data_IF_862121497585
#
_entry.id   IF_862121497585
#
_cell.length_a   1.000
_cell.length_b   1.000
_cell.length_c   1.000
_cell.angle_alpha   90.00
_cell.angle_beta   90.00
_cell.angle_gamma   90.00
#
_symmetry.space_group_name_H-M   'P 1'
#
loop_
_entity.id
_entity.type
_entity.pdbx_description
1 polymer ?
#
# COMPACT_ATOMS: atom_id res chain seq x y z
N UNK A 1 -1.62 8.70 -23.16
CA UNK A 1 -1.21 7.37 -23.68
C UNK A 1 -1.52 6.07 -24.59
N UNK A 2 -1.29 5.11 -25.38
CA UNK A 2 -2.00 4.31 -25.66
C UNK A 2 -2.39 2.88 -24.28
N UNK A 3 -3.43 2.25 -24.49
CA UNK A 3 -3.15 0.99 -23.50
C UNK A 3 -3.48 -0.19 -24.01
N UNK A 4 -2.47 -1.23 -23.72
CA UNK A 4 -2.94 -2.67 -24.75
C UNK A 4 -4.42 -3.18 -24.82
N UNK A 5 -4.95 -3.86 -25.84
CA UNK A 5 -6.01 -4.53 -25.74
C UNK A 5 -5.63 -5.53 -24.93
N UNK A 6 -6.98 -5.62 -24.16
CA UNK A 6 -6.67 -6.51 -23.09
C UNK A 6 -6.37 -8.23 -23.74
N UNK A 7 -6.68 -8.86 -24.74
CA UNK A 7 -6.64 -9.73 -25.16
C UNK A 7 -5.20 -9.64 -25.54
N UNK A 8 -4.69 -9.27 -26.21
CA UNK A 8 -3.30 -8.82 -26.51
C UNK A 8 -2.01 -8.96 -25.31
N UNK A 9 -2.94 -8.55 -24.26
CA UNK A 9 -1.65 -8.43 -23.24
C UNK A 9 -1.81 -9.36 -22.45
N UNK A 10 -3.10 -10.36 -22.41
CA UNK A 10 -3.52 -11.82 -21.96
C UNK A 10 -2.27 -12.85 -22.60
N UNK A 11 -2.29 -12.94 -24.02
CA UNK A 11 -1.37 -13.48 -25.24
C UNK A 11 -0.10 -13.26 -24.58
N UNK A 12 0.25 -11.96 -24.65
CA UNK A 12 1.43 -11.75 -24.57
C UNK A 12 2.18 -11.85 -23.10
N UNK A 13 1.30 -12.04 -21.94
CA UNK A 13 1.77 -12.10 -20.92
C UNK A 13 1.88 -13.70 -20.90
N UNK A 14 0.72 -14.62 -21.62
CA UNK A 14 0.84 -16.14 -21.35
C UNK A 14 2.29 -16.70 -22.62
N UNK A 15 2.58 -15.90 -23.52
CA UNK A 15 3.71 -16.57 -24.15
C UNK A 15 4.88 -16.15 -23.69
N UNK A 16 5.27 -15.06 -23.12
CA UNK A 16 6.39 -14.47 -22.69
C UNK A 16 6.59 -15.20 -20.83
N UNK A 17 5.91 -14.73 -19.98
CA UNK A 17 6.16 -14.77 -18.85
C UNK A 17 5.65 -16.26 -18.52
N UNK A 18 6.84 -17.25 -17.77
CA UNK A 18 6.89 -18.51 -17.54
C UNK A 18 5.76 -18.66 -16.52
N UNK A 19 5.61 -17.73 -15.32
CA UNK A 19 4.43 -17.92 -14.60
C UNK A 19 3.09 -17.95 -15.20
N UNK A 20 3.05 -16.84 -15.67
CA UNK A 20 1.67 -16.70 -16.48
C UNK A 20 1.11 -17.94 -17.54
N UNK A 21 2.42 -18.26 -18.48
CA UNK A 21 2.04 -19.79 -19.35
C UNK A 21 1.82 -20.48 -18.57
N UNK A 22 2.28 -20.96 -17.10
CA UNK A 22 1.67 -22.02 -16.81
C UNK A 22 0.03 -21.91 -16.29
N UNK A 23 0.31 -20.52 -15.29
CA UNK A 23 -1.35 -20.12 -14.67
C UNK A 23 -2.02 -20.39 -15.81
N UNK A 24 -2.07 -19.75 -17.14
CA UNK A 24 -2.79 -19.64 -17.75
C UNK A 24 -2.86 -21.13 -19.13
N UNK A 25 -2.57 -21.75 -18.56
CA UNK A 25 -1.86 -23.49 -19.73
C UNK A 25 -3.42 -24.26 -19.84
N UNK A 26 -4.46 -24.33 -19.09
CA UNK A 26 -6.18 -24.67 -18.90
C UNK A 26 -6.71 -23.74 -19.31
N UNK A 27 -6.36 -22.54 -20.35
CA UNK A 27 -7.09 -21.73 -21.00
C UNK A 27 -7.46 -21.56 -22.10
N UNK A 28 -8.46 -21.65 -23.42
CA UNK A 28 -8.43 -21.15 -24.70
C UNK A 28 -7.48 -20.25 -24.73
N UNK A 29 -6.96 -20.52 -26.40
CA UNK A 29 -5.98 -19.78 -27.23
C UNK A 29 -6.37 -18.03 -26.98
N UNK A 30 -7.49 -17.83 -26.79
CA UNK A 30 -8.17 -16.30 -27.05
C UNK A 30 -9.12 -16.31 -26.11
N UNK A 31 -8.95 -15.69 -24.98
CA UNK A 31 -9.73 -15.44 -23.91
C UNK A 31 -10.27 -13.38 -24.18
N UNK A 32 -11.77 -13.29 -24.02
CA UNK A 32 -12.14 -12.10 -24.45
C UNK A 32 -12.76 -11.38 -23.09
N UNK A 33 -12.94 -11.90 -21.73
CA UNK A 33 -13.76 -11.24 -20.94
C UNK A 33 -12.69 -11.59 -19.94
N UNK A 34 -12.19 -10.32 -19.10
CA UNK A 34 -11.44 -10.38 -17.86
C UNK A 34 -11.44 -11.67 -16.76
N UNK A 35 -13.15 -11.70 -16.68
CA UNK A 35 -13.23 -12.28 -15.38
C UNK A 35 -13.02 -14.17 -15.75
N UNK A 36 -13.08 -14.38 -17.26
CA UNK A 36 -12.18 -15.64 -17.54
C UNK A 36 -10.72 -16.10 -16.89
N UNK A 37 -10.54 -15.13 -16.50
CA UNK A 37 -8.77 -15.36 -16.16
C UNK A 37 -8.97 -15.82 -14.45
N UNK A 38 -8.57 -16.69 -14.05
CA UNK A 38 -8.18 -16.81 -12.41
C UNK A 38 -7.40 -15.55 -11.65
N UNK A 39 -8.01 -15.36 -10.91
CA UNK A 39 -7.74 -14.02 -9.83
C UNK A 39 -5.90 -14.76 -9.46
N UNK A 40 -5.04 -13.67 -9.70
CA UNK A 40 -3.37 -14.19 -9.43
C UNK A 40 -3.46 -14.87 -8.02
N UNK A 41 -3.02 -16.07 -8.03
CA UNK A 41 -2.95 -16.32 -6.71
C UNK A 41 -1.20 -15.71 -5.95
N UNK A 42 -1.60 -14.67 -5.36
CA UNK A 42 -0.20 -14.09 -4.42
C UNK A 42 0.74 -14.26 -4.03
N UNK A 43 0.34 -15.51 -3.70
CA UNK A 43 1.83 -16.59 -3.13
C UNK A 43 2.49 -17.17 -3.90
N UNK A 44 1.78 -17.54 -5.00
CA UNK A 44 2.62 -18.60 -6.06
C UNK A 44 3.24 -17.19 -7.04
N UNK A 45 3.00 -16.30 -7.25
CA UNK A 45 3.08 -14.72 -7.74
C UNK A 45 4.32 -14.13 -7.29
N UNK A 46 4.56 -14.48 -6.21
CA UNK A 46 5.64 -13.77 -5.45
C UNK A 46 6.56 -15.39 -4.76
N UNK A 47 5.99 -16.43 -5.02
CA UNK A 47 7.69 -17.69 -5.20
C UNK A 47 8.15 -17.41 -6.73
N UNK A 48 7.72 -16.99 -7.79
CA UNK A 48 8.13 -17.17 -8.73
C UNK A 48 9.05 -15.47 -9.04
N UNK A 49 8.82 -14.83 -8.17
CA UNK A 49 9.68 -13.08 -8.12
C UNK A 49 11.37 -13.82 -7.59
N UNK A 50 12.08 -13.31 -8.24
CA UNK A 50 13.75 -13.64 -7.84
C UNK A 50 14.36 -12.40 -8.13
N UNK A 51 15.53 -12.07 -7.97
CA UNK A 51 16.79 -11.02 -8.11
C UNK A 51 17.10 -11.92 -9.53
N UNK A 52 17.34 -12.84 -9.52
CA UNK A 52 18.44 -13.78 -10.96
C UNK A 52 17.45 -14.72 -11.73
N UNK A 53 16.47 -15.64 -11.00
CA UNK A 53 15.29 -16.20 -11.96
C UNK A 53 14.23 -15.70 -11.59
N UNK A 54 13.54 -14.48 -12.24
CA UNK A 54 12.50 -13.93 -11.96
C UNK A 54 11.41 -14.56 -12.96
N UNK A 55 10.72 -15.32 -12.99
CA UNK A 55 9.77 -16.25 -13.54
C UNK A 55 8.71 -15.52 -13.74
N UNK A 56 8.19 -14.17 -13.34
CA UNK A 56 7.14 -13.31 -13.68
C UNK A 56 7.70 -12.34 -15.00
N UNK A 57 8.75 -12.35 -15.24
CA UNK A 57 9.31 -11.34 -16.21
C UNK A 57 9.00 -11.85 -17.45
N UNK A 58 8.45 -10.88 -18.66
CA UNK A 58 8.54 -11.22 -20.14
C UNK A 58 9.33 -11.00 -20.83
N UNK A 59 10.52 -10.30 -20.26
CA UNK A 59 11.97 -9.64 -21.08
C UNK A 59 12.89 -10.58 -19.78
N UNK A 60 14.41 -9.88 -20.22
CA UNK A 60 15.15 -9.35 -19.81
C UNK A 60 15.33 -8.03 -18.88
N UNK A 61 16.17 -8.11 -17.87
CA UNK A 61 15.90 -7.05 -16.89
C UNK A 61 17.01 -6.17 -17.58
N UNK A 62 17.00 -5.80 -18.71
CA UNK A 62 18.85 -4.32 -19.03
C UNK A 62 18.00 -3.37 -18.98
N UNK A 63 16.85 -2.56 -19.47
CA UNK A 63 16.69 -1.42 -19.35
C UNK A 63 15.97 -1.15 -17.92
N UNK A 64 15.91 -1.16 -16.87
CA UNK A 64 14.94 -0.90 -15.69
C UNK A 64 14.95 -0.08 -14.65
N UNK A 65 14.10 0.09 -14.41
CA UNK A 65 14.40 0.44 -12.39
C UNK A 65 13.34 -0.81 -11.41
N UNK A 66 14.51 -1.11 -10.62
CA UNK A 66 13.83 -2.17 -9.88
C UNK A 66 13.43 -1.41 -8.33
N UNK A 67 12.15 -1.58 -7.63
CA UNK A 67 11.55 -1.65 -6.60
C UNK A 67 11.63 -2.61 -5.32
N UNK A 68 11.39 -2.58 -4.24
CA UNK A 68 11.24 -3.26 -3.74
C UNK A 68 9.36 -3.06 -3.06
N UNK A 69 8.90 -4.57 -3.15
CA UNK A 69 7.28 -4.57 -2.34
C UNK A 69 7.31 -3.86 -1.60
N UNK A 70 6.19 -3.71 -0.92
CA UNK A 70 5.86 -2.84 0.62
C UNK A 70 6.11 -3.65 1.84
N UNK A 71 6.20 -5.08 1.41
CA UNK A 71 5.76 -5.98 2.63
C UNK A 71 6.30 -7.12 2.97
N UNK A 72 7.22 -7.40 2.56
CA UNK A 72 7.91 -8.42 1.99
C UNK A 72 9.01 -9.40 3.47
N UNK A 73 8.07 -10.27 3.77
CA UNK A 73 9.01 -10.80 5.53
C UNK A 73 9.70 -12.00 4.19
N UNK A 74 11.09 -12.68 4.71
CA UNK A 74 12.08 -13.59 4.19
C UNK A 74 12.77 -13.09 2.60
N UNK A 75 11.63 -13.74 1.03
CA UNK A 75 13.06 -13.37 0.47
C UNK A 75 11.97 -11.81 -0.17
N UNK A 76 13.45 -11.57 -0.12
CA UNK A 76 12.86 -10.07 -0.82
C UNK A 76 11.72 -9.97 -2.20
N UNK A 77 10.87 -9.29 -2.64
CA UNK A 77 9.92 -9.29 -3.62
C UNK A 77 10.13 -7.91 -4.05
N UNK A 78 10.30 -7.68 -5.33
CA UNK A 78 10.87 -7.15 -6.48
C UNK A 78 9.90 -6.77 -7.68
N UNK A 79 9.62 -5.22 -7.56
CA UNK A 79 8.51 -5.09 -8.72
C UNK A 79 9.70 -3.99 -9.74
N UNK A 80 9.08 -4.58 -11.04
CA UNK A 80 10.13 -4.08 -12.07
C UNK A 80 9.46 -3.18 -13.30
N UNK A 81 9.93 -2.09 -13.55
CA UNK A 81 9.36 -1.36 -14.66
C UNK A 81 10.49 -1.10 -15.50
N UNK A 82 10.22 -1.39 -17.21
CA UNK A 82 11.01 -0.59 -17.75
C UNK A 82 11.08 0.85 -17.83
N UNK A 83 12.34 1.65 -18.67
CA UNK A 83 12.29 3.10 -18.88
C UNK A 83 10.96 3.44 -19.64
N UNK A 84 10.47 2.74 -20.77
CA UNK A 84 9.33 3.38 -20.86
C UNK A 84 7.83 3.40 -19.80
N UNK A 85 7.91 2.18 -19.38
CA UNK A 85 6.66 2.02 -18.46
C UNK A 85 6.76 3.04 -17.20
N UNK A 86 7.70 2.95 -16.79
CA UNK A 86 8.28 4.16 -15.28
C UNK A 86 7.94 4.96 -15.77
N UNK A 87 8.65 6.05 -17.08
CA UNK A 87 7.80 7.49 -17.37
C UNK A 87 6.25 7.02 -17.83
N UNK A 88 5.66 6.25 -18.06
CA UNK A 88 4.59 6.49 -18.19
C UNK A 88 3.10 6.43 -17.35
N UNK A 89 4.12 5.27 -16.41
CA UNK A 89 3.33 5.09 -14.71
C UNK A 89 3.60 6.90 -14.44
N UNK A 90 4.51 7.26 -14.33
CA UNK A 90 4.76 8.62 -13.46
C UNK A 90 4.02 9.79 -14.27
N UNK A 91 4.16 9.84 -15.69
CA UNK A 91 3.36 10.47 -16.29
C UNK A 91 1.76 10.73 -15.77
N UNK A 92 1.46 9.79 -15.99
CA UNK A 92 -0.16 9.31 -15.55
C UNK A 92 -0.21 9.46 -13.97
N UNK A 93 0.23 9.43 -13.38
CA UNK A 93 -0.22 9.98 -11.89
C UNK A 93 -0.12 11.44 -11.64
N UNK A 94 1.06 12.37 -12.44
CA UNK A 94 1.71 13.39 -12.14
C UNK A 94 0.66 14.18 -13.11
N UNK A 95 -0.58 13.90 -13.98
CA UNK A 95 -1.43 14.37 -14.35
C UNK A 95 -2.83 14.34 -13.16
N UNK A 96 -2.85 13.43 -12.26
CA UNK A 96 -3.84 13.12 -11.39
C UNK A 96 -3.43 14.27 -10.07
N UNK A 97 -2.12 14.24 -9.93
CA UNK A 97 -1.78 15.60 -8.91
C UNK A 97 -2.29 16.26 -9.06
N UNK A 98 -2.66 17.33 -10.90
CA UNK A 98 -3.14 18.57 -10.81
C UNK A 98 -5.16 18.30 -10.08
N UNK A 99 -5.73 17.30 -10.34
CA UNK A 99 -6.98 16.74 -9.74
C UNK A 99 -7.19 16.64 -8.55
N UNK A 100 -6.05 16.56 -7.84
CA UNK A 100 -5.67 16.12 -6.48
C UNK A 100 -6.04 18.05 -5.85
N UNK A 101 -4.98 19.16 -6.40
CA UNK A 101 -4.89 19.95 -6.08
C UNK A 101 -3.75 20.93 -5.97
N UNK A 102 -3.20 20.27 -6.89
CA UNK A 102 -1.53 21.08 -7.42
C UNK A 102 -2.03 22.11 -8.73
N UNK A 103 -0.86 23.16 -8.48
CA UNK A 103 -1.23 24.76 -9.13
C UNK A 103 0.43 24.34 -10.07
N UNK A 104 0.03 25.45 -10.85
CA UNK A 104 1.11 26.03 -11.44
C UNK A 104 2.04 26.87 -10.52
N UNK A 105 3.31 26.57 -10.36
CA UNK A 105 4.28 27.56 -9.66
C UNK A 105 4.22 27.40 -7.79
N UNK A 106 3.30 25.91 -7.61
CA UNK A 106 3.37 25.32 -6.09
C UNK A 106 5.12 24.77 -5.90
N UNK A 107 5.52 25.00 -4.98
CA UNK A 107 6.91 24.49 -4.40
C UNK A 107 6.18 23.46 -3.40
N UNK A 108 6.69 22.28 -3.68
CA UNK A 108 6.31 20.84 -3.06
C UNK A 108 7.79 20.36 -2.30
N UNK A 109 7.54 20.09 -1.16
CA UNK A 109 8.01 19.73 -0.37
C UNK A 109 7.82 18.08 -0.18
N UNK A 110 8.96 16.98 -1.03
CA UNK A 110 8.55 15.77 -0.75
C UNK A 110 9.25 15.33 0.84
N UNK A 111 8.56 14.35 1.45
CA UNK A 111 8.65 13.96 2.77
C UNK A 111 8.71 12.52 2.56
N UNK A 112 8.26 11.92 1.33
CA UNK A 112 8.46 10.26 1.20
C UNK A 112 9.89 9.85 1.50
N UNK A 113 10.13 8.47 1.72
CA UNK A 113 11.03 7.83 1.92
C UNK A 113 11.83 7.63 1.04
N UNK A 114 13.38 8.09 0.97
CA UNK A 114 14.31 7.36 -0.30
C UNK A 114 15.46 6.32 0.19
N UNK A 115 15.70 5.47 -0.76
CA UNK A 115 16.30 4.59 -0.47
C UNK A 115 15.95 3.11 -0.88
N UNK A 116 16.60 2.32 -0.45
CA UNK A 116 16.55 0.46 -0.01
C UNK A 116 15.57 -0.10 -1.18
N UNK A 117 15.59 0.65 -2.26
CA UNK A 117 15.11 0.12 -3.42
C UNK A 117 13.06 0.69 -3.25
N UNK A 118 13.01 1.82 -2.04
CA UNK A 118 11.58 2.22 -2.11
C UNK A 118 10.97 2.85 -2.97
N UNK A 119 10.21 2.83 -3.34
CA UNK A 119 9.64 3.42 -4.84
C UNK A 119 8.97 5.12 -3.96
N UNK A 120 8.13 5.25 -3.04
CA UNK A 120 7.62 6.39 -2.85
C UNK A 120 7.99 7.76 -2.85
N UNK A 121 9.50 7.75 -2.98
CA UNK A 121 10.04 9.28 -3.28
C UNK A 121 10.27 9.20 -4.39
N UNK A 122 11.31 8.56 -5.38
CA UNK A 122 11.53 8.81 -6.92
C UNK A 122 10.06 8.60 -7.64
N UNK A 123 9.13 7.71 -7.34
CA UNK A 123 7.73 8.37 -7.65
C UNK A 123 7.12 9.68 -7.80
N UNK A 124 7.24 10.13 -6.24
CA UNK A 124 6.58 11.66 -6.48
C UNK A 124 7.61 12.48 -6.87
N UNK A 125 8.46 12.30 -6.80
CA UNK A 125 9.63 13.24 -7.44
C UNK A 125 9.18 13.22 -8.90
N UNK A 126 9.45 12.07 -9.97
CA UNK A 126 9.17 11.73 -10.87
C UNK A 126 8.04 12.32 -11.58
N UNK A 127 6.50 11.81 -10.38
CA UNK A 127 5.07 12.17 -11.21
C UNK A 127 5.22 13.97 -11.45
N UNK A 128 5.88 14.60 -10.03
CA UNK A 128 6.03 16.06 -9.98
C UNK A 128 6.38 16.43 -11.38
N UNK A 129 7.77 16.03 -11.70
CA UNK A 129 8.72 16.39 -13.05
C UNK A 129 7.44 16.38 -14.27
N UNK A 130 6.79 15.08 -14.20
CA UNK A 130 5.97 15.22 -15.12
C UNK A 130 4.39 15.66 -15.38
N UNK A 131 4.18 16.06 -14.16
CA UNK A 131 2.98 16.97 -14.25
C UNK A 131 2.86 18.18 -15.31
N UNK A 132 1.72 18.28 -15.79
CA UNK A 132 1.48 18.97 -16.93
C UNK A 132 1.67 20.70 -16.56
N UNK A 133 1.47 20.82 -15.26
CA UNK A 133 1.77 22.30 -14.36
C UNK A 133 3.00 22.24 -13.88
N UNK A 134 3.61 23.66 -14.20
CA UNK A 134 4.75 24.20 -13.69
C UNK A 134 5.10 23.50 -12.12
N UNK A 135 6.38 23.38 -11.74
CA UNK A 135 6.25 22.97 -10.31
C UNK A 135 7.49 23.49 -9.77
N UNK A 136 7.90 23.47 -8.88
CA UNK A 136 9.52 23.41 -7.82
C UNK A 136 9.24 22.36 -7.18
N UNK A 137 10.25 21.26 -7.26
CA UNK A 137 10.27 20.52 -6.36
C UNK A 137 11.69 20.56 -5.07
N UNK A 138 11.21 20.03 -4.23
CA UNK A 138 12.24 20.09 -3.09
C UNK A 138 12.13 18.72 -2.40
N UNK A 139 13.43 18.08 -3.19
CA UNK A 139 13.43 16.31 -2.07
C UNK A 139 14.05 16.18 -1.30
N UNK A 140 13.17 16.75 -0.16
CA UNK A 140 13.40 16.65 1.31
C UNK A 140 14.09 15.17 1.89
N UNK A 141 12.76 14.48 1.73
CA UNK A 141 12.63 13.09 2.04
C UNK A 141 12.80 12.77 3.53
N UNK A 142 11.97 11.87 4.18
CA UNK A 142 11.12 11.58 5.33
C UNK A 142 12.21 11.38 6.48
N UNK A 143 13.50 11.00 6.29
CA UNK A 143 14.52 11.03 7.28
C UNK A 143 15.06 12.47 7.84
N UNK A 144 14.97 13.05 7.12
CA UNK A 144 15.76 14.39 7.19
C UNK A 144 15.11 14.88 8.48
N UNK A 145 16.00 15.66 9.54
CA UNK A 145 15.88 16.55 10.64
C UNK A 145 15.18 17.23 10.84
N UNK A 146 13.72 17.59 11.19
CA UNK A 146 13.08 18.43 11.46
C UNK A 146 12.95 19.65 11.48
N UNK A 147 14.50 19.80 11.92
CA UNK A 147 14.85 21.69 11.95
C UNK A 147 15.00 21.88 10.67
N UNK A 148 15.51 21.24 9.82
CA UNK A 148 16.30 21.49 8.32
C UNK A 148 15.14 21.31 7.17
N UNK A 149 14.01 20.64 7.68
CA UNK A 149 12.78 20.55 7.06
C UNK A 149 11.95 21.85 7.04
N UNK A 150 12.21 21.89 8.25
CA UNK A 150 10.99 23.44 8.76
C UNK A 150 11.86 24.65 7.81
N UNK A 151 13.13 24.62 8.39
CA UNK A 151 13.77 26.19 7.26
C UNK A 151 13.83 25.98 6.22
N UNK A 152 13.40 24.50 5.48
CA UNK A 152 13.57 24.48 4.12
C UNK A 152 12.22 24.84 3.56
N UNK A 153 11.19 24.67 4.30
CA UNK A 153 9.83 25.08 4.06
C UNK A 153 9.45 26.69 3.89
N UNK A 154 10.19 27.32 5.03
CA UNK A 154 10.64 28.30 5.42
C UNK A 154 11.15 29.33 4.00
N UNK A 155 12.18 28.94 3.95
CA UNK A 155 13.35 29.62 2.91
C UNK A 155 12.60 29.51 1.61
N UNK A 156 12.19 28.67 1.48
CA UNK A 156 11.40 28.81 0.11
C UNK A 156 9.71 28.70 -0.14
N UNK A 157 9.21 29.29 1.00
CA UNK A 157 8.23 29.42 1.27
C UNK A 157 7.04 28.59 0.40
N UNK A 158 7.28 27.22 0.86
CA UNK A 158 6.64 25.86 0.58
C UNK A 158 5.13 26.37 0.40
N UNK A 159 4.20 26.03 -0.95
CA UNK A 159 2.70 25.70 -0.67
C UNK A 159 2.27 24.11 -0.48
N UNK A 160 3.00 23.30 -0.66
CA UNK A 160 2.49 21.91 -0.87
C UNK A 160 3.65 21.15 0.25
N UNK A 161 2.90 20.12 0.65
CA UNK A 161 3.88 19.22 1.82
C UNK A 161 3.31 17.81 1.77
N UNK A 162 4.56 16.85 0.61
CA UNK A 162 3.95 15.72 0.03
C UNK A 162 4.30 14.38 1.14
N UNK A 163 3.65 13.62 2.10
CA UNK A 163 4.25 12.23 2.41
C UNK A 163 3.42 11.63 3.41
N UNK A 164 3.86 10.71 4.29
CA UNK A 164 2.82 9.99 4.63
C UNK A 164 2.20 10.07 5.95
N UNK A 165 0.88 10.20 6.30
CA UNK A 165 0.46 10.59 7.62
C UNK A 165 1.15 10.71 8.63
N UNK A 166 1.72 9.66 8.79
CA UNK A 166 2.47 9.21 9.83
C UNK A 166 3.52 10.23 9.59
N UNK A 167 4.28 10.25 8.92
CA UNK A 167 5.49 11.32 8.64
C UNK A 167 4.99 12.81 8.96
N UNK A 168 3.57 13.84 7.96
CA UNK A 168 3.04 14.83 8.31
C UNK A 168 3.07 14.85 9.39
N UNK A 169 2.02 13.87 10.14
CA UNK A 169 2.03 13.83 12.10
C UNK A 169 3.24 14.15 12.30
N UNK A 170 4.31 13.19 12.42
CA UNK A 170 5.61 13.38 13.25
C UNK A 170 5.98 14.88 13.04
N UNK A 171 6.05 15.66 12.01
CA UNK A 171 6.54 17.18 11.74
C UNK A 171 5.68 17.83 12.34
N UNK A 172 4.11 17.76 12.14
CA UNK A 172 3.66 18.75 12.89
C UNK A 172 3.56 18.49 14.36
N UNK A 173 3.62 17.91 15.25
CA UNK A 173 3.81 17.35 16.60
C UNK A 173 5.17 18.38 16.50
N UNK A 174 6.16 17.80 16.43
CA UNK A 174 7.82 18.81 16.38
C UNK A 174 7.17 19.95 16.03
N UNK A 175 6.59 20.71 15.31
CA UNK A 175 6.53 21.97 14.71
C UNK A 175 5.66 22.65 15.64
N UNK A 176 4.32 21.91 16.31
CA UNK A 176 3.63 22.55 17.16
C UNK A 176 3.95 22.77 18.77
N UNK A 177 4.88 21.97 18.88
CA UNK A 177 6.17 21.59 20.29
C UNK A 177 6.48 22.62 20.26
N UNK A 178 7.52 23.29 19.25
CA UNK A 178 8.04 24.38 18.91
C UNK A 178 7.72 25.44 18.91
N UNK A 179 6.33 25.96 18.88
CA UNK A 179 6.03 26.82 18.30
C UNK A 179 5.84 27.76 17.60
N UNK A 180 5.66 26.46 16.58
CA UNK A 180 6.29 26.98 14.46
C UNK A 180 4.45 26.41 14.08
N UNK A 181 4.15 27.30 13.15
CA UNK A 181 3.79 26.66 12.27
C UNK A 181 3.73 27.47 10.89
N UNK A 182 3.33 27.00 9.65
CA UNK A 182 3.57 27.50 8.60
C UNK A 182 1.99 27.38 7.97
N UNK A 183 1.22 28.81 7.83
CA UNK A 183 -0.02 29.16 7.40
C UNK A 183 -0.03 29.34 5.60
N UNK A 184 1.21 29.17 4.87
CA UNK A 184 1.64 29.73 3.64
C UNK A 184 0.94 28.28 2.89
N UNK A 185 1.23 27.01 3.67
CA UNK A 185 0.91 25.85 3.07
C UNK A 185 -0.72 25.42 2.71
N UNK A 186 -0.72 25.46 1.83
CA UNK A 186 -2.04 25.31 1.14
C UNK A 186 -2.74 24.00 0.81
N UNK A 187 -1.63 22.94 0.78
CA UNK A 187 -1.99 21.83 0.79
C UNK A 187 -1.20 20.47 1.15
N UNK A 188 -1.29 19.60 2.24
CA UNK A 188 -1.25 18.30 2.67
C UNK A 188 -1.09 16.89 1.52
N UNK A 189 -0.58 16.85 1.05
CA UNK A 189 -0.47 15.60 0.50
C UNK A 189 -0.56 14.47 0.82
N UNK A 190 -0.66 13.41 0.40
CA UNK A 190 -0.83 11.78 1.32
C UNK A 190 -1.04 10.96 0.82
N UNK A 191 -0.11 9.86 1.21
CA UNK A 191 -0.74 8.50 0.41
C UNK A 191 0.57 7.34 1.08
N UNK A 192 0.15 6.30 0.78
CA UNK A 192 0.84 4.95 1.26
C UNK A 192 0.20 4.60 2.42
N UNK A 193 -0.60 5.52 3.49
CA UNK A 193 -1.25 5.17 4.27
C UNK A 193 -2.78 6.00 4.41
N UNK A 194 -3.73 5.29 5.41
CA UNK A 194 -4.81 5.67 5.88
C UNK A 194 -4.53 6.71 6.63
N UNK A 195 -5.15 8.08 5.86
CA UNK A 195 -5.84 8.83 6.97
C UNK A 195 -6.85 9.27 7.81
N UNK A 196 -6.71 9.24 9.15
CA UNK A 196 -7.69 9.53 10.34
C UNK A 196 -7.91 10.56 10.18
N UNK A 197 -9.67 10.48 10.78
CA UNK A 197 -10.06 12.07 11.39
C UNK A 197 -9.54 12.67 12.28
N UNK A 198 -8.65 11.94 13.69
CA UNK A 198 -7.94 12.29 14.73
C UNK A 198 -6.85 12.99 14.29
N UNK A 199 -6.33 12.78 13.14
CA UNK A 199 -4.74 13.27 12.75
C UNK A 199 -4.97 14.38 12.59
N UNK A 200 -6.10 14.82 11.65
CA UNK A 200 -6.46 16.20 11.42
C UNK A 200 -6.19 17.86 12.42
N UNK A 201 -6.58 17.60 13.42
CA UNK A 201 -6.52 18.55 14.94
C UNK A 201 -5.33 19.11 14.14
N UNK A 202 -4.44 18.06 14.35
CA UNK A 202 -2.96 18.28 15.02
C UNK A 202 -2.77 18.64 13.47
N UNK A 203 -2.74 17.79 12.61
CA UNK A 203 -2.41 18.39 11.09
C UNK A 203 -2.65 20.43 10.63
N UNK A 204 -3.52 19.83 11.18
CA UNK A 204 -4.19 21.70 11.22
C UNK A 204 -3.49 22.48 11.97
N UNK A 205 -3.43 22.25 12.99
CA UNK A 205 -2.49 22.87 14.03
C UNK A 205 -0.93 23.35 13.53
N UNK A 206 0.05 22.36 12.89
CA UNK A 206 1.03 22.70 12.02
C UNK A 206 0.71 23.66 10.80
N UNK A 207 -0.56 23.61 10.39
CA UNK A 207 -0.81 24.20 8.75
C UNK A 207 -2.19 24.79 8.67
N UNK A 208 -2.40 25.79 9.36
CA UNK A 208 -3.91 26.25 9.85
C UNK A 208 -4.74 26.56 8.52
N UNK A 209 -4.08 26.93 7.18
CA UNK A 209 -4.70 26.94 6.07
C UNK A 209 -4.48 25.40 5.04
N UNK A 210 -3.73 24.32 5.49
CA UNK A 210 -3.87 23.31 4.60
C UNK A 210 -5.06 22.59 4.01
N UNK A 211 -5.44 22.88 2.62
CA UNK A 211 -5.96 21.39 2.93
C UNK A 211 -5.75 19.83 3.02
N UNK A 212 -6.26 18.99 3.52
CA UNK A 212 -5.11 17.34 3.74
C UNK A 212 -6.16 16.76 2.61
N UNK A 213 -5.60 16.03 1.77
CA UNK A 213 -5.75 15.35 0.15
C UNK A 213 -5.17 14.38 0.09
N UNK A 214 -5.83 13.27 -0.50
CA UNK A 214 -4.79 11.95 -1.09
C UNK A 214 -4.17 12.51 -2.14
N UNK A 215 -2.72 12.03 -2.09
CA UNK A 215 -2.01 12.50 -3.59
C UNK A 215 -2.51 11.46 -5.23
N UNK A 216 -3.53 10.51 -4.38
CA UNK A 216 -4.10 9.24 -5.26
C UNK A 216 -3.57 7.86 -4.67
N UNK A 217 -3.97 6.92 -5.15
CA UNK A 217 -3.57 5.80 -4.55
C UNK A 217 -3.00 4.73 -5.63
N UNK A 218 -1.33 4.26 -5.86
CA UNK A 218 -0.98 3.66 -6.22
C UNK A 218 -0.29 2.37 -5.16
N UNK A 219 0.47 1.73 -6.01
CA UNK A 219 0.89 0.69 -5.30
C UNK A 219 2.14 -0.11 -6.40
N UNK A 220 3.45 0.59 -5.80
CA UNK A 220 4.86 -0.29 -6.62
C UNK A 220 4.34 -1.47 -7.46
N UNK A 221 3.79 -2.32 -6.81
CA UNK A 221 3.41 -4.02 -7.30
C UNK A 221 1.90 -3.72 -8.18
N UNK A 222 0.85 -3.38 -8.20
CA UNK A 222 -0.20 -3.26 -8.77
C UNK A 222 -0.53 -2.36 -9.68
N UNK A 223 -0.19 -1.12 -9.77
CA UNK A 223 -0.05 -0.18 -10.28
C UNK A 223 -1.16 0.88 -9.80
N UNK A 224 -0.81 1.88 -10.64
CA UNK A 224 -1.95 3.44 -10.64
C UNK A 224 -3.52 2.07 -10.19
N UNK A 225 -3.97 2.39 -9.13
CA UNK A 225 -5.31 2.13 -8.82
C UNK A 225 -6.20 3.32 -8.94
N UNK A 226 -5.94 4.59 -8.35
CA UNK A 226 -7.16 5.49 -8.09
C UNK A 226 -6.58 6.92 -8.03
N UNK A 227 -7.28 7.88 -8.85
CA UNK A 227 -6.96 9.16 -8.76
C UNK A 227 -7.31 9.77 -7.61
N UNK A 228 -7.12 10.63 -7.15
CA UNK A 228 -7.65 11.32 -6.03
C UNK A 228 -9.30 12.04 -6.57
N UNK A 229 -10.01 12.15 -5.87
CA UNK A 229 -11.49 12.28 -6.35
C UNK A 229 -11.82 13.74 -5.12
N UNK A 230 -12.42 15.24 -5.75
CA UNK A 230 -13.07 16.43 -4.98
C UNK A 230 -13.95 15.48 -4.28
N UNK A 231 -13.86 15.91 -2.79
CA UNK A 231 -14.55 15.05 -1.73
C UNK A 231 -14.21 15.41 -0.65
N UNK A 232 -15.07 15.53 0.23
CA UNK A 232 -14.65 14.79 1.82
C UNK A 232 -14.08 13.69 2.34
N UNK A 233 -14.36 12.62 1.66
CA UNK A 233 -13.81 11.51 2.25
C UNK A 233 -12.47 11.17 1.60
N UNK A 234 -11.39 11.47 2.35
CA UNK A 234 -9.80 10.81 1.91
C UNK A 234 -9.80 9.76 0.85
N UNK A 235 -10.73 8.72 1.33
CA UNK A 235 -10.40 7.16 0.97
C UNK A 235 -11.26 6.76 -0.65
N UNK A 236 -12.20 7.85 -0.77
CA UNK A 236 -12.51 7.67 -1.80
C UNK A 236 -11.57 8.43 -3.07
N UNK A 237 -11.40 7.21 -3.85
CA UNK A 237 -10.96 7.17 -5.36
C UNK A 237 -11.53 7.11 -6.92
N UNK A 238 -11.09 7.17 -8.14
CA UNK A 238 -11.84 7.55 -8.80
C UNK A 238 -10.64 6.51 -9.64
N UNK A 239 -10.81 4.95 -10.42
CA UNK A 239 -9.80 4.33 -10.81
C UNK A 239 -9.64 5.06 -11.93
N UNK A 240 -8.08 5.27 -12.31
CA UNK A 240 -6.93 5.48 -13.39
C UNK A 240 -8.05 4.59 -14.58
N UNK A 241 -8.84 4.93 -15.17
CA UNK A 241 -9.07 4.65 -16.49
C UNK A 241 -8.25 5.40 -17.43
N UNK A 242 -8.19 5.02 -18.86
CA UNK A 242 -8.47 4.23 -19.00
C UNK A 242 -7.10 2.95 -18.89
N UNK A 243 -6.19 3.15 -17.93
CA UNK A 243 -5.20 2.30 -17.70
C UNK A 243 -5.01 1.30 -16.36
N UNK A 244 -6.11 1.33 -16.11
CA UNK A 244 -6.58 -0.25 -15.17
C UNK A 244 -7.70 -0.43 -14.82
N UNK A 245 -7.47 -1.77 -15.26
CA UNK A 245 -9.42 -2.00 -14.70
C UNK A 245 -8.99 -2.58 -13.58
N UNK A 246 -10.07 -2.39 -12.24
CA UNK A 246 -10.65 -2.67 -11.39
C UNK A 246 -12.35 -3.59 -11.53
N UNK A 247 -11.85 -4.46 -10.02
CA UNK A 247 -12.80 -5.27 -9.56
C UNK A 247 -12.72 -5.02 -8.22
N UNK A 248 -14.25 -5.26 -7.44
CA UNK A 248 -14.44 -5.79 -5.82
C UNK A 248 -14.99 -6.74 -6.13
N UNK A 249 -14.56 -7.86 -6.08
CA UNK A 249 -14.76 -9.38 -5.92
C UNK A 249 -15.54 -9.65 -4.50
N UNK A 250 -16.17 -10.29 -4.10
CA UNK A 250 -16.85 -10.91 -3.33
C UNK A 250 -15.71 -12.10 -2.58
N UNK A 251 -16.05 -11.77 -1.36
CA UNK A 251 -14.82 -12.40 0.00
C UNK A 251 -15.06 -14.13 -0.15
N UNK A 252 -16.10 -14.27 -0.62
CA UNK A 252 -16.46 -16.30 -0.73
C UNK A 252 -17.03 -16.51 -1.85
N UNK A 253 -17.79 -15.82 -3.03
CA UNK A 253 -17.98 -16.52 -4.32
C UNK A 253 -16.63 -16.29 -5.66
N UNK A 254 -15.89 -15.44 -5.55
CA UNK A 254 -15.05 -14.70 -6.16
C UNK A 254 -15.57 -14.19 -7.38
N UNK A 255 -17.14 -13.40 -7.05
CA UNK A 255 -17.53 -13.38 -8.13
C UNK A 255 -17.78 -11.54 -8.04
N UNK A 256 -17.58 -10.70 -9.54
CA UNK A 256 -17.26 -9.28 -8.98
C UNK A 256 -19.13 -8.54 -8.55
N UNK A 257 -18.98 -7.48 -7.96
CA UNK A 257 -19.39 -7.12 -6.67
C UNK A 257 -20.06 -6.44 -7.33
N UNK A 258 -21.53 -6.58 -7.33
CA UNK A 258 -22.40 -5.56 -8.69
C UNK A 258 -23.13 -4.09 -8.19
N UNK A 259 -23.28 -3.91 -6.92
CA UNK A 259 -23.65 -2.81 -6.35
C UNK A 259 -22.88 -1.90 -5.68
N UNK A 260 -23.29 -0.93 -5.48
CA UNK A 260 -22.72 0.24 -4.42
C UNK A 260 -23.00 0.11 -3.47
N UNK A 261 -21.86 -0.11 -1.88
CA UNK A 261 -21.85 0.23 -1.28
C UNK A 261 -21.78 -1.31 -0.37
N UNK A 262 -21.48 -2.33 -1.37
CA UNK A 262 -21.30 -3.52 -0.88
C UNK A 262 -19.68 -4.01 -1.13
N UNK A 263 -19.24 -4.48 0.08
CA UNK A 263 -17.34 -4.77 0.33
C UNK A 263 -17.28 -5.78 -0.14
N UNK A 264 -15.54 -5.65 -0.56
CA UNK A 264 -15.13 -6.92 -1.39
C UNK A 264 -13.25 -6.72 -1.79
N UNK A 265 -12.92 -8.05 -2.00
CA UNK A 265 -11.41 -7.39 -2.46
C UNK A 265 -11.37 -7.13 -3.65
N UNK A 266 -10.26 -5.86 -3.09
CA UNK A 266 -9.68 -4.97 -4.73
C UNK A 266 -8.91 -6.01 -5.76
N UNK A 267 -9.70 -6.00 -7.01
CA UNK A 267 -8.44 -7.03 -7.81
C UNK A 267 -8.30 -5.75 -9.35
N UNK A 268 -6.73 -5.94 -9.49
CA UNK A 268 -6.75 -4.83 -10.73
C UNK A 268 -6.46 -5.55 -11.29
N UNK A 269 -6.37 -4.88 -12.79
CA UNK A 269 -5.36 -4.96 -13.90
C UNK A 269 -4.82 -3.74 -14.69
N UNK A 270 -3.07 -3.98 -14.28
CA UNK A 270 -2.85 -2.63 -15.52
C UNK A 270 -2.90 -2.88 -16.71
N UNK A 271 -2.94 -2.10 -17.79
CA UNK A 271 -2.85 -2.29 -19.12
C UNK A 271 -2.06 -1.66 -19.83
N UNK A 272 -1.17 -1.32 -19.09
CA UNK A 272 0.38 -1.09 -19.62
C UNK A 272 1.25 -1.86 -18.90
N UNK A 273 1.02 -2.52 -18.27
CA UNK A 273 2.60 -3.07 -17.99
C UNK A 273 3.04 -4.57 -18.76
N UNK A 274 4.18 -4.42 -18.94
CA UNK A 274 4.57 -6.04 -20.06
C UNK A 274 5.72 -6.51 -19.42
N UNK A 275 6.76 -5.67 -19.11
CA UNK A 275 7.43 -6.40 -18.28
C UNK A 275 7.02 -7.47 -17.10
N UNK A 276 6.20 -6.61 -16.25
CA UNK A 276 5.91 -7.69 -14.79
C UNK A 276 4.48 -7.26 -14.88
N UNK A 277 3.84 -8.10 -15.70
CA UNK A 277 1.96 -7.60 -15.85
C UNK A 277 1.87 -8.43 -14.81
N UNK A 278 0.43 -7.38 -14.46
CA UNK A 278 -0.30 -7.48 -13.82
C UNK A 278 -1.60 -7.66 -14.39
N UNK A 279 -1.85 -9.03 -13.98
CA UNK A 279 -3.72 -9.25 -14.57
C UNK A 279 -4.29 -10.05 -13.68
N UNK A 280 -5.64 -9.59 -12.87
CA UNK A 280 -6.46 -9.98 -12.00
C UNK A 280 -5.63 -10.24 -10.88
N UNK A 281 -4.89 -9.28 -10.60
CA UNK A 281 -3.83 -8.97 -9.62
C UNK A 281 -4.78 -8.14 -7.96
N UNK A 282 -4.99 -9.48 -7.03
CA UNK A 282 -5.41 -8.73 -5.55
C UNK A 282 -4.43 -7.74 -5.13
N UNK A 283 -4.97 -6.72 -4.95
CA UNK A 283 -4.36 -5.44 -4.66
C UNK A 283 -3.93 -5.25 -3.37
N UNK A 284 -4.48 -6.06 -2.20
CA UNK A 284 -4.14 -6.44 -0.42
C UNK A 284 -5.08 -5.48 -0.08
N UNK A 285 -6.42 -4.99 -0.62
CA UNK A 285 -6.82 -3.73 -0.50
C UNK A 285 -8.54 -4.19 -0.07
N UNK A 286 -9.10 -4.08 0.83
CA UNK A 286 -10.66 -4.18 0.67
C UNK A 286 -11.52 -2.87 0.55
N UNK A 287 -12.60 -3.25 -0.52
CA UNK A 287 -13.31 -1.41 -1.17
C UNK A 287 -14.74 -1.98 -1.41
N UNK A 288 -15.43 -0.80 -1.65
CA UNK A 288 -16.67 -0.75 -2.18
C UNK A 288 -16.83 0.12 -3.12
N UNK A 289 -17.62 -0.06 -4.35
CA UNK A 289 -18.29 0.80 -5.19
C UNK A 289 -18.84 1.92 -4.22
N UNK A 290 -18.54 3.35 -4.72
CA UNK A 290 -19.43 4.58 -3.91
C UNK A 290 -20.37 4.95 -5.37
N UNK A 291 -19.64 4.59 -6.58
CA UNK A 291 -20.46 4.49 -7.86
C UNK A 291 -19.65 3.66 -8.87
N UNK A 292 -20.16 2.44 -9.35
CA UNK A 292 -19.37 1.52 -10.02
C UNK A 292 -19.35 1.93 -11.41
N UNK A 293 -20.58 2.78 -11.92
CA UNK A 293 -20.48 3.33 -13.49
C UNK A 293 -19.40 4.12 -13.12
N UNK A 294 -19.17 5.12 -12.60
CA UNK A 294 -18.72 5.93 -13.00
C UNK A 294 -16.88 5.23 -12.53
N UNK A 295 -16.60 4.60 -11.83
CA UNK A 295 -15.66 4.00 -11.18
C UNK A 295 -15.04 4.42 -10.10
N UNK A 296 -16.13 4.93 -9.41
CA UNK A 296 -15.72 5.72 -8.16
C UNK A 296 -15.70 4.46 -7.20
N UNK A 297 -14.47 3.98 -5.83
CA UNK A 297 -14.60 3.04 -5.26
C UNK A 297 -14.34 3.79 -3.81
N UNK A 298 -14.39 3.38 -2.50
CA UNK A 298 -13.81 4.15 -1.56
C UNK A 298 -13.38 2.54 -0.74
N UNK A 299 -12.26 2.96 -0.22
CA UNK A 299 -11.00 2.01 0.43
C UNK A 299 -11.63 1.86 1.96
N UNK A 300 -11.30 0.96 2.17
CA UNK A 300 -12.15 -0.01 3.39
C UNK A 300 -11.41 0.07 4.46
N UNK A 301 -10.03 -0.70 3.66
CA UNK A 301 -8.72 -1.13 4.87
C UNK A 301 -8.35 -2.21 3.92
N UNK A 302 -7.61 -3.16 4.81
CA UNK A 302 -6.14 -3.99 4.13
C UNK A 302 -7.46 -5.70 4.21
N UNK A 303 -7.50 -6.39 3.06
CA UNK A 303 -7.44 -7.48 2.79
C UNK A 303 -7.04 -8.34 3.43
N UNK A 304 -7.22 -9.91 3.49
CA UNK A 304 -6.58 -11.11 4.24
C UNK A 304 -5.18 -11.35 3.54
N UNK A 305 -4.90 -10.37 2.87
CA UNK A 305 -3.66 -10.58 2.30
C UNK A 305 -2.55 -10.13 3.35
N UNK A 306 -2.52 -8.56 4.20
CA UNK A 306 -1.34 -8.49 4.99
C UNK A 306 -1.97 -7.05 5.27
N UNK A 307 -1.27 -6.32 5.86
CA UNK A 307 -1.47 -5.23 7.22
C UNK A 307 -0.33 -4.45 6.97
N UNK A 308 -1.26 -3.08 7.14
CA UNK A 308 -0.45 -1.68 6.95
C UNK A 308 -0.40 -1.36 8.51
N UNK A 309 0.05 -0.39 9.02
CA UNK A 309 0.91 -0.06 10.04
C UNK A 309 1.86 1.33 10.31
N UNK A 310 1.45 1.89 9.92
CA UNK A 310 2.24 3.30 9.61
C UNK A 310 2.87 3.03 8.07
N UNK A 311 3.91 2.84 8.17
CA UNK A 311 5.00 3.34 6.47
C UNK A 311 5.03 1.77 6.46
N UNK A 312 5.10 0.60 7.37
CA UNK A 312 5.36 -1.06 6.64
C UNK A 312 3.96 -1.29 6.34
N UNK A 313 4.48 -2.32 5.59
CA UNK A 313 3.34 -3.27 5.32
C UNK A 313 3.62 -4.95 5.40
N UNK A 314 2.95 -5.50 5.90
CA UNK A 314 3.23 -6.67 6.33
C UNK A 314 2.43 -7.89 6.28
N UNK A 315 2.68 -8.72 4.96
CA UNK A 315 1.61 -9.85 4.45
C UNK A 315 1.36 -10.90 5.51
N UNK A 316 0.16 -11.56 6.08
CA UNK A 316 -0.71 -12.50 6.35
C UNK A 316 0.81 -13.66 7.08
N UNK A 317 0.83 -14.16 4.82
CA UNK A 317 1.62 -15.72 4.83
C UNK A 317 3.07 -15.22 5.08
N UNK A 318 3.38 -13.84 5.28
CA UNK A 318 5.45 -13.68 5.09
C UNK A 318 5.11 -13.79 6.93
N UNK A 319 4.15 -13.39 8.05
CA UNK A 319 4.00 -13.47 9.10
C UNK A 319 3.95 -14.77 10.12
N UNK A 320 3.05 -15.52 9.30
CA UNK A 320 2.89 -17.05 9.09
C UNK A 320 4.29 -17.98 9.09
N UNK A 321 4.91 -17.82 8.29
CA UNK A 321 5.92 -18.17 7.78
C UNK A 321 7.42 -18.01 9.19
N UNK A 322 7.19 -16.75 9.75
CA UNK A 322 7.85 -16.52 10.77
C UNK A 322 7.27 -17.28 12.01
N UNK A 323 6.32 -17.24 12.08
CA UNK A 323 5.81 -18.13 13.10
C UNK A 323 5.59 -19.24 13.07
N UNK A 324 5.65 -19.70 12.16
CA UNK A 324 5.94 -21.41 12.24
C UNK A 324 7.15 -22.06 11.93
N UNK A 325 8.38 -21.35 11.71
CA UNK A 325 9.87 -20.46 11.69
C UNK A 325 10.59 -20.77 13.25
N UNK A 326 9.74 -20.22 14.06
CA UNK A 326 9.63 -19.99 15.72
C UNK A 326 9.04 -20.86 16.50
N UNK A 327 8.29 -21.39 15.90
CA UNK A 327 7.31 -22.91 16.92
C UNK A 327 7.68 -24.20 16.66
N UNK A 328 8.85 -24.28 17.26
CA UNK A 328 9.10 -25.88 16.66
C UNK A 328 8.28 -26.59 17.84
N UNK A 329 7.75 -26.39 18.15
CA UNK A 329 6.64 -27.37 18.90
C UNK A 329 5.68 -27.58 18.74
N UNK A 330 4.94 -26.83 17.79
CA UNK A 330 3.39 -26.86 17.71
C UNK A 330 2.61 -26.49 18.40
N UNK A 331 2.78 -25.52 19.25
CA UNK A 331 1.79 -24.70 20.25
C UNK A 331 0.51 -23.77 19.83
N UNK A 332 1.39 -23.14 18.56
CA UNK A 332 -0.26 -22.19 17.79
C UNK A 332 -0.78 -22.75 16.80
N UNK A 333 -1.67 -22.67 17.35
CA UNK A 333 -3.12 -23.30 16.23
C UNK A 333 -3.50 -22.28 15.63
N UNK A 334 -3.47 -21.09 15.43
CA UNK A 334 -3.86 -19.72 14.67
C UNK A 334 -3.38 -18.88 15.02
N UNK A 335 -3.81 -17.62 13.69
CA UNK A 335 -2.68 -16.23 13.93
C UNK A 335 -3.94 -15.62 13.09
N UNK A 336 -3.59 -14.23 13.50
CA UNK A 336 -4.13 -13.05 13.28
C UNK A 336 -3.28 -11.66 13.61
N UNK A 337 -3.20 -11.27 12.57
CA UNK A 337 -2.50 -9.82 12.54
C UNK A 337 -3.55 -8.59 12.95
N UNK A 338 -3.39 -7.88 14.06
CA UNK A 338 -4.52 -6.86 14.84
C UNK A 338 -4.19 -5.75 14.97
N UNK A 339 -4.69 -4.70 13.82
CA UNK A 339 -3.76 -3.31 13.87
C UNK A 339 -5.55 -3.25 14.63
N UNK A 340 -4.32 -2.08 15.74
CA UNK A 340 -4.87 -0.98 16.73
C UNK A 340 -4.60 0.49 16.67
N UNK A 341 -5.02 0.97 17.30
CA UNK A 341 -4.85 2.42 17.18
C UNK A 341 -5.14 2.97 18.41
N UNK A 342 -3.69 3.35 19.00
CA UNK A 342 -3.76 3.62 20.62
C UNK A 342 -2.89 4.42 20.72
N UNK A 343 -3.36 5.84 21.20
CA UNK A 343 -2.46 7.10 21.64
C UNK A 343 -2.55 7.63 20.29
N UNK A 344 -3.15 7.79 19.45
CA UNK A 344 -2.41 8.56 18.29
C UNK A 344 -1.81 7.80 17.57
N UNK A 345 -1.48 6.17 17.48
CA UNK A 345 -0.41 5.83 16.75
C UNK A 345 -1.13 4.39 16.30
N UNK A 346 -0.63 3.98 14.96
CA UNK A 346 -1.38 2.62 14.64
C UNK A 346 -0.23 1.62 15.74
N UNK A 347 -0.66 0.62 15.88
CA UNK A 347 0.36 -0.94 16.36
C UNK A 347 -0.37 -2.23 15.80
N UNK A 348 0.83 -2.98 15.92
CA UNK A 348 0.37 -4.20 15.23
C UNK A 348 0.37 -5.41 16.90
N UNK A 349 -0.91 -6.14 16.98
CA UNK A 349 -0.84 -7.26 17.88
C UNK A 349 -0.51 -7.95 16.80
N UNK A 350 0.00 -9.24 17.37
CA UNK A 350 0.11 -10.55 16.81
C UNK A 350 -1.11 -11.70 17.47
N UNK A 351 -1.97 -12.01 17.53
CA UNK A 351 -2.95 -12.75 18.15
C UNK A 351 -2.31 -14.29 17.74
N UNK A 352 -1.82 -14.94 18.48
CA UNK A 352 -1.79 -16.16 18.46
C UNK A 352 -2.67 -17.45 19.61
N UNK A 353 -2.78 -18.08 18.98
CA UNK A 353 -4.21 -19.16 19.54
C UNK A 353 -3.10 -20.52 20.10
N UNK A 354 -3.39 -20.73 21.24
CA UNK A 354 -3.14 -21.48 21.57
C UNK A 354 -4.00 -22.54 22.77
N UNK A 355 -3.53 -23.68 22.88
CA UNK A 355 -4.59 -25.28 23.38
C UNK A 355 -4.80 -23.98 25.51
N UNK A 356 -4.17 -23.64 25.75
CA UNK A 356 -4.19 -22.78 27.06
C UNK A 356 -3.22 -21.55 26.92
N UNK A 357 -3.48 -20.09 27.21
CA UNK A 357 -2.71 -19.10 27.24
C UNK A 357 -1.90 -19.22 28.27
N UNK A 358 -0.85 -18.67 28.84
CA UNK A 358 -0.39 -18.46 30.10
C UNK A 358 1.20 -17.81 29.77
N UNK A 359 1.85 -18.03 31.13
CA UNK A 359 3.18 -17.55 30.61
C UNK A 359 4.08 -18.16 30.31
N UNK A 360 3.71 -19.38 30.30
CA UNK A 360 4.72 -20.64 29.44
C UNK A 360 4.85 -20.43 28.27
N UNK A 361 3.51 -19.51 27.44
CA UNK A 361 3.81 -18.64 26.04
C UNK A 361 4.92 -17.36 25.51
N UNK A 362 5.17 -17.32 26.67
CA UNK A 362 5.88 -15.78 26.59
C UNK A 362 7.22 -15.64 25.95
N UNK A 363 7.99 -16.32 26.03
CA UNK A 363 9.23 -16.65 25.64
C UNK A 363 9.24 -17.18 24.19
N UNK A 364 8.23 -17.82 23.38
CA UNK A 364 7.61 -18.25 22.29
C UNK A 364 6.77 -16.85 21.46
N UNK A 365 6.48 -16.03 22.04
CA UNK A 365 6.07 -14.59 21.62
C UNK A 365 6.72 -13.94 21.82
N UNK A 366 7.89 -13.42 22.39
CA UNK A 366 8.90 -12.86 22.38
C UNK A 366 10.43 -13.17 21.16
N UNK A 367 10.24 -14.40 20.62
CA UNK A 367 10.84 -15.01 19.81
C UNK A 367 10.25 -14.41 18.44
N UNK A 368 9.33 -14.73 18.27
CA UNK A 368 8.31 -14.43 17.09
C UNK A 368 8.42 -12.98 16.99
N UNK A 369 7.97 -11.97 18.12
CA UNK A 369 8.32 -10.86 17.47
C UNK A 369 9.63 -9.83 17.47
N UNK A 370 10.65 -10.50 18.38
CA UNK A 370 11.48 -10.71 17.74
C UNK A 370 12.90 -10.71 15.88
N UNK A 371 11.57 -12.15 15.58
CA UNK A 371 12.51 -12.48 14.58
C UNK A 371 11.28 -11.85 13.70
N UNK A 372 10.00 -11.23 13.57
CA UNK A 372 9.45 -10.27 12.65
C UNK A 372 10.27 -8.84 12.50
N UNK A 373 10.75 -8.29 13.61
CA UNK A 373 10.92 -6.90 13.77
C UNK A 373 12.76 -7.18 13.24
N UNK A 374 13.02 -8.17 13.18
CA UNK A 374 14.42 -8.38 12.42
C UNK A 374 14.69 -8.72 10.99
N UNK A 375 12.97 -9.28 10.53
CA UNK A 375 12.73 -9.02 9.01
C UNK A 375 12.08 -7.86 8.42
N UNK A 376 11.81 -6.91 9.46
CA UNK A 376 10.97 -5.78 9.73
C UNK A 376 11.83 -4.30 9.90
N UNK A 377 13.04 -3.96 9.86
CA UNK A 377 14.16 -3.08 10.52
C UNK A 377 13.04 -1.58 10.11
N UNK A 378 12.03 -1.69 9.27
CA UNK A 378 11.26 -0.52 9.60
C UNK A 378 10.66 -0.04 10.20
N UNK A 379 9.88 -1.34 10.70
CA UNK A 379 8.63 -1.19 11.88
C UNK A 379 9.53 -1.13 12.95
N UNK A 380 10.64 -1.78 13.42
CA UNK A 380 11.53 -1.32 15.02
C UNK A 380 12.16 -0.15 14.62
N UNK A 381 12.58 0.41 13.38
CA UNK A 381 13.34 2.07 13.46
C UNK A 381 11.87 2.93 13.37
N UNK A 382 10.59 2.59 12.90
CA UNK A 382 9.42 3.31 13.06
C UNK A 382 8.83 3.34 14.97
N UNK A 383 9.49 2.74 15.45
CA UNK A 383 8.93 2.53 16.37
C UNK A 383 10.01 3.10 17.46
N UNK A 384 11.40 3.16 17.44
CA UNK A 384 11.60 3.94 18.06
C UNK A 384 12.15 5.43 18.15
N UNK A 385 11.60 5.84 17.08
CA UNK A 385 11.48 7.13 16.10
C UNK A 385 10.19 7.57 16.86
N UNK A 386 9.13 6.73 17.38
CA UNK A 386 7.55 6.98 18.12
C UNK A 386 6.53 6.76 16.87
N UNK A 387 6.48 6.89 15.71
CA UNK A 387 5.66 6.86 14.57
C UNK A 387 4.57 5.76 14.85
N UNK A 388 5.17 5.09 15.46
CA UNK A 388 4.09 4.00 15.73
C UNK A 388 4.37 2.80 16.88
N UNK A 389 3.38 1.98 17.61
CA UNK A 389 3.46 1.22 18.91
C UNK A 389 4.15 0.11 18.54
N UNK A 390 4.89 -0.40 19.58
CA UNK A 390 5.35 -1.52 19.34
C UNK A 390 5.01 -2.62 19.29
N UNK A 391 5.43 -3.65 18.46
CA UNK A 391 4.90 -4.92 18.27
C UNK A 391 4.95 -5.82 19.49
N UNK A 392 3.48 -5.75 19.68
CA UNK A 392 2.50 -7.03 20.74
C UNK A 392 2.76 -8.48 20.35
N UNK A 393 2.62 -9.08 21.26
CA UNK A 393 1.81 -10.50 21.16
C UNK A 393 0.84 -11.05 22.09
N UNK A 394 -0.26 -11.30 21.64
CA UNK A 394 -1.77 -11.83 22.53
C UNK A 394 -1.89 -12.96 22.71
N UNK A 395 -1.66 -13.94 23.34
CA UNK A 395 -2.30 -15.11 23.12
C UNK A 395 -3.68 -15.74 23.66
N UNK A 396 -4.09 -16.48 22.65
CA UNK A 396 -5.56 -16.19 23.19
C UNK A 396 -6.05 -17.83 22.53
N UNK A 397 -7.28 -18.29 23.45
CA UNK A 397 -7.41 -19.70 22.94
C UNK A 397 -7.94 -19.27 21.06
N UNK A 398 -8.02 -21.03 20.41
CA UNK A 398 -8.29 -20.56 19.02
C UNK A 398 -10.03 -20.51 18.54
N UNK A 399 -10.70 -20.61 19.93
CA UNK A 399 -12.42 -19.92 19.88
C UNK A 399 -12.45 -18.65 20.04
N UNK A 400 -11.46 -17.75 20.49
CA UNK A 400 -11.39 -16.40 20.78
C UNK A 400 -10.86 -15.66 19.61
N UNK A 401 -10.43 -16.02 18.63
CA UNK A 401 -10.48 -15.61 17.03
C UNK A 401 -11.57 -15.46 16.28
N UNK A 402 -11.37 -13.93 15.52
CA UNK A 402 -12.33 -13.80 15.17
C UNK A 402 -12.37 -14.15 13.48
N UNK A 403 -14.00 -14.41 13.49
CA UNK A 403 -14.34 -15.30 12.29
C UNK A 403 -15.56 -14.98 11.94
N UNK A 404 -15.08 -14.70 10.36
CA UNK A 404 -16.42 -13.99 9.41
C UNK A 404 -18.02 -14.90 10.19
N UNK A 405 -18.56 -13.97 9.98
CA UNK A 405 -20.07 -14.16 10.80
C UNK A 405 -21.38 -15.11 10.04
N UNK A 406 -20.90 -14.97 8.74
CA UNK A 406 -21.70 -15.97 7.57
C UNK A 406 -20.61 -17.14 6.99
N UNK A 407 -19.80 -17.53 6.72
CA UNK A 407 -18.98 -18.20 6.59
C UNK A 407 -17.97 -19.69 8.17
N UNK A 408 -18.09 -18.52 9.04
CA UNK A 408 -16.93 -19.37 10.19
C UNK A 408 -15.55 -19.58 10.01
N UNK A 409 -15.36 -18.81 8.56
CA UNK A 409 -13.77 -19.05 8.41
C UNK A 409 -13.50 -17.82 9.34
N UNK A 410 -11.72 -18.12 9.66
CA UNK A 410 -11.32 -17.09 10.20
C UNK A 410 -10.77 -16.54 9.45
N UNK A 411 -10.45 -15.19 10.41
CA UNK A 411 -10.33 -13.99 9.54
C UNK A 411 -8.88 -13.59 9.61
N UNK A 412 -8.07 -13.58 9.05
CA UNK A 412 -6.69 -13.45 8.93
C UNK A 412 -6.64 -11.82 9.42
N UNK A 413 -6.97 -10.91 8.83
CA UNK A 413 -6.11 -9.58 8.99
C UNK A 413 -7.78 -8.90 10.11
N UNK A 414 -7.55 -8.40 11.09
CA UNK A 414 -8.81 -7.80 12.09
C UNK A 414 -7.79 -6.08 12.07
N UNK A 415 -8.95 -5.11 11.49
CA UNK A 415 -8.47 -3.88 11.65
C UNK A 415 -9.33 -3.22 12.90
N UNK A 416 -9.00 -3.46 14.07
CA UNK A 416 -9.61 -2.59 15.40
C UNK A 416 -9.68 -1.15 15.24
N UNK A 417 -8.70 -0.39 14.07
CA UNK A 417 -8.58 0.76 14.13
C UNK A 417 -9.76 1.86 14.08
N UNK A 418 -10.11 2.93 14.35
CA UNK A 418 -11.57 3.48 14.25
C UNK A 418 -11.60 4.04 12.37
N UNK A 419 -12.89 3.29 12.13
CA UNK A 419 -13.28 4.11 10.97
C UNK A 419 -14.33 4.79 10.64
N UNK A 420 -14.12 5.96 9.97
CA UNK A 420 -14.63 6.77 9.79
C UNK A 420 -15.52 7.25 9.51
#
# INVERSE_FOLDING_TARGET
MPVQPLAELIRFARDNSPFYRELYAHLPSHVAHLTDLPVVPQADFWRANSPRDNRLLTAPLDEAVVFRSGGTTGSPKFSCFTRTEWREFTTAFGAGLVAAGLRPGHRVADLFYAGDLYASFSFILDSLHRSPVANVRLPIGGAAPWESTAATLEEFQVQVVAGTPTSLCSLAERLTSAGRSFPDVELLFFGGECLFSDQLPLLLGAFPKAQVRSLGYASVDAGLLGEAVPGGDPRVHRVFTPYTVAEILDDETDQPVTGDGVPGRLIVTDLRRRLMPMLRYPAGDRAEWVDRDAGVFRILGRAEEGVRVGPVSLYTQDVHDIVMAADTAGEVTGLQLVVRRVGGRDGLVLRLATGEPGTRNTALGEAVAAAVLAQRPLYRDATAAGHVNPLAVEWVRHRDLAVNSRSGKLIRVVDERPHS
#
